data_IF_926342777553
#
_entry.id   IF_926342777553
#
_cell.length_a   1.000
_cell.length_b   1.000
_cell.length_c   1.000
_cell.angle_alpha   90.00
_cell.angle_beta   90.00
_cell.angle_gamma   90.00
#
_symmetry.space_group_name_H-M   'P 1'
#
loop_
_entity.id
_entity.type
_entity.pdbx_description
1 polymer ?
#
# COMPACT_ATOMS: atom_id res chain seq x y z
N UNK A 1 1.75 -7.39 9.93
CA UNK A 1 1.24 -8.52 9.33
C UNK A 1 -0.15 -8.91 8.95
N UNK A 2 -0.79 -9.58 8.64
CA UNK A 2 -2.30 -9.90 8.07
C UNK A 2 -2.90 -10.68 9.17
N UNK A 3 -1.85 -11.13 10.31
CA UNK A 3 -2.53 -12.25 11.17
C UNK A 3 -1.92 -11.35 12.23
N UNK A 4 -3.00 -11.31 13.39
CA UNK A 4 -2.79 -10.43 14.64
C UNK A 4 -2.64 -11.86 15.59
N UNK A 5 -1.77 -11.75 16.65
CA UNK A 5 -1.75 -12.89 17.60
C UNK A 5 -2.93 -13.12 18.30
N UNK A 6 -3.36 -14.07 18.92
CA UNK A 6 -4.41 -14.05 19.46
C UNK A 6 -4.70 -13.71 21.02
N UNK A 7 -3.84 -13.21 21.04
CA UNK A 7 -3.75 -12.57 22.93
C UNK A 7 -4.66 -10.55 22.30
N UNK A 8 -4.00 -10.64 21.11
CA UNK A 8 -4.41 -9.08 20.53
C UNK A 8 -5.85 -8.75 19.74
N UNK A 9 -6.22 -7.68 19.70
CA UNK A 9 -7.29 -7.79 18.87
C UNK A 9 -7.21 -5.60 18.28
N UNK A 10 -7.81 -6.03 16.91
CA UNK A 10 -7.82 -4.49 16.59
C UNK A 10 -9.34 -4.07 16.76
N UNK A 11 -8.58 -3.21 18.06
CA UNK A 11 -9.61 -2.07 18.72
C UNK A 11 -10.36 -0.88 17.90
N UNK A 12 -9.28 -0.19 17.22
CA UNK A 12 -9.82 0.55 16.51
C UNK A 12 -9.16 0.95 15.37
N UNK A 13 -9.38 1.61 14.08
CA UNK A 13 -8.81 1.90 13.37
C UNK A 13 -9.23 3.67 13.12
N UNK A 14 -8.03 4.21 12.28
CA UNK A 14 -8.20 5.82 12.39
C UNK A 14 -9.30 6.56 10.99
N UNK A 15 -9.92 7.29 10.76
CA UNK A 15 -9.89 8.04 9.53
C UNK A 15 -8.70 7.91 8.83
N UNK A 16 -8.63 7.48 7.50
CA UNK A 16 -7.51 7.73 6.20
C UNK A 16 -6.99 8.92 6.14
N UNK A 17 -5.86 9.07 6.04
CA UNK A 17 -4.83 10.17 5.81
C UNK A 17 -4.40 9.26 3.76
N UNK A 18 -4.18 10.28 3.27
CA UNK A 18 -4.00 10.24 1.62
C UNK A 18 -3.31 8.84 1.76
N UNK A 19 -3.75 7.97 0.69
CA UNK A 19 -3.11 6.66 0.63
C UNK A 19 -1.91 6.48 -0.56
N UNK A 20 -1.67 7.32 -1.65
CA UNK A 20 -1.08 7.71 -2.23
C UNK A 20 0.24 7.31 -1.86
N UNK A 21 1.30 7.18 -2.84
CA UNK A 21 2.72 7.21 -2.80
C UNK A 21 2.97 8.69 -3.36
N UNK A 22 4.00 9.21 -2.58
CA UNK A 22 4.74 10.10 -3.22
C UNK A 22 6.16 9.85 -3.31
N UNK A 23 6.10 10.88 -4.55
CA UNK A 23 7.27 11.03 -5.75
C UNK A 23 8.10 12.46 -4.75
N UNK A 24 9.26 12.08 -4.45
CA UNK A 24 9.88 13.30 -4.30
C UNK A 24 11.14 13.04 -4.74
N UNK A 25 11.92 14.06 -5.22
CA UNK A 25 13.34 14.99 -6.19
C UNK A 25 13.42 16.24 -5.60
N UNK A 26 14.97 15.84 -5.80
CA UNK A 26 15.62 17.60 -5.94
C UNK A 26 15.24 18.19 -7.07
N UNK A 27 15.38 17.58 -8.17
CA UNK A 27 15.53 18.28 -9.42
C UNK A 27 13.58 18.32 -10.52
N UNK A 28 13.70 16.85 -10.01
CA UNK A 28 12.03 16.30 -10.78
C UNK A 28 10.97 16.79 -10.62
N UNK A 29 9.66 17.13 -10.75
CA UNK A 29 8.69 17.70 -10.28
C UNK A 29 7.80 16.36 -10.29
N UNK A 30 7.55 15.49 -11.58
CA UNK A 30 7.04 14.13 -11.50
C UNK A 30 7.84 12.76 -11.72
N UNK A 31 7.16 11.85 -12.13
CA UNK A 31 7.74 10.46 -12.32
C UNK A 31 8.03 10.46 -13.77
N UNK A 32 7.43 11.24 -14.85
CA UNK A 32 7.06 11.56 -15.86
C UNK A 32 8.48 12.55 -16.81
N UNK A 33 8.92 13.08 -15.89
CA UNK A 33 10.20 13.94 -16.01
C UNK A 33 10.97 13.35 -15.87
N UNK A 34 11.64 12.41 -15.44
CA UNK A 34 12.82 11.69 -14.81
C UNK A 34 13.34 11.08 -16.09
N UNK A 35 14.64 11.42 -16.48
CA UNK A 35 15.59 11.16 -17.70
C UNK A 35 15.05 9.32 -17.85
N UNK A 36 15.90 8.80 -19.08
CA UNK A 36 15.42 7.60 -19.38
C UNK A 36 16.83 7.06 -18.75
N UNK A 37 16.17 5.93 -17.43
CA UNK A 37 17.67 5.27 -17.01
C UNK A 37 17.84 6.10 -15.52
N UNK A 38 17.07 6.58 -15.41
CA UNK A 38 16.65 7.41 -13.95
C UNK A 38 16.94 6.19 -13.07
N UNK A 39 17.50 6.77 -11.47
CA UNK A 39 17.83 6.02 -10.22
C UNK A 39 16.73 6.20 -9.65
N UNK A 40 15.48 5.02 -8.99
CA UNK A 40 14.89 5.26 -8.20
C UNK A 40 14.61 4.56 -7.05
N UNK A 41 14.28 5.28 -5.65
CA UNK A 41 14.87 4.47 -4.37
C UNK A 41 13.37 4.03 -4.17
N UNK A 42 13.21 2.56 -3.82
CA UNK A 42 12.09 1.85 -2.70
C UNK A 42 12.61 0.65 -2.83
N UNK A 43 12.31 0.03 -1.49
CA UNK A 43 12.61 -1.01 -1.25
C UNK A 43 11.30 -2.02 -0.82
N UNK A 44 10.00 -1.64 -1.79
CA UNK A 44 8.96 -2.07 -1.55
C UNK A 44 8.40 -2.56 -2.90
N UNK A 45 8.44 -3.86 -3.42
CA UNK A 45 8.04 -5.10 -4.30
C UNK A 45 7.23 -4.61 -4.78
N UNK A 46 6.13 -3.77 -4.36
CA UNK A 46 4.53 -3.59 -4.73
C UNK A 46 4.55 -2.08 -5.89
N UNK A 47 5.92 -1.05 -5.35
CA UNK A 47 6.06 -0.35 -5.99
C UNK A 47 7.31 -0.20 -6.85
N UNK A 48 7.79 -1.12 -6.96
CA UNK A 48 8.62 -1.62 -7.91
C UNK A 48 7.95 -2.02 -9.39
N UNK A 49 7.31 -2.68 -9.26
CA UNK A 49 6.74 -3.71 -10.10
C UNK A 49 5.46 -2.71 -11.05
N UNK A 50 5.14 -1.18 -10.19
CA UNK A 50 3.76 -0.55 -10.83
C UNK A 50 5.38 0.33 -11.34
N UNK A 51 5.88 0.88 -10.71
CA UNK A 51 6.95 2.14 -11.22
C UNK A 51 7.72 0.96 -12.65
N UNK A 52 8.29 -0.32 -12.86
CA UNK A 52 8.74 -0.61 -13.78
C UNK A 52 7.64 -1.18 -14.99
N UNK A 53 6.33 -1.19 -14.95
CA UNK A 53 5.13 -1.34 -15.67
C UNK A 53 4.85 0.12 -16.37
N UNK A 54 4.71 1.20 -15.68
CA UNK A 54 4.72 2.43 -15.99
C UNK A 54 6.03 3.23 -16.80
N UNK A 55 7.28 2.93 -16.10
CA UNK A 55 8.16 3.39 -16.91
C UNK A 55 9.75 2.13 -16.92
N UNK A 56 9.87 0.99 -17.77
CA UNK A 56 10.10 0.04 -17.79
C UNK A 56 11.74 0.13 -17.78
N UNK A 57 12.04 1.55 -18.67
CA UNK A 57 13.83 2.79 -18.15
C UNK A 57 14.45 2.73 -17.23
N UNK A 58 13.04 2.67 -16.08
CA UNK A 58 14.70 3.15 -14.77
C UNK A 58 14.94 2.01 -14.01
N UNK A 59 15.71 2.22 -13.27
CA UNK A 59 16.52 1.79 -12.61
C UNK A 59 16.12 1.73 -11.01
N UNK A 60 15.52 0.76 -10.66
CA UNK A 60 15.26 0.24 -9.22
C UNK A 60 15.92 0.19 -8.19
N UNK A 61 16.57 0.80 -7.29
CA UNK A 61 17.41 0.60 -6.33
C UNK A 61 16.39 0.53 -4.80
N UNK A 62 17.38 -0.55 -4.48
CA UNK A 62 16.97 -1.14 -2.98
C UNK A 62 17.21 0.71 -1.35
N UNK A 63 16.11 0.92 -1.44
CA UNK A 63 16.20 2.00 -0.31
C UNK A 63 15.56 1.93 1.17
N UNK A 64 16.36 1.55 2.21
CA UNK A 64 15.94 1.11 3.46
C UNK A 64 16.30 2.30 4.40
N UNK A 65 15.39 2.03 5.27
CA UNK A 65 15.36 3.11 7.31
C UNK A 65 14.67 3.96 6.91
N UNK A 66 14.38 4.64 7.84
CA UNK A 66 13.24 5.57 8.42
C UNK A 66 13.26 6.34 7.26
N UNK A 67 11.95 7.51 7.20
CA UNK A 67 11.79 8.55 6.06
C UNK A 67 12.76 9.32 6.44
N UNK A 68 13.15 9.87 7.32
CA UNK A 68 14.78 11.00 7.29
C UNK A 68 15.21 10.09 6.92
N UNK A 69 16.11 8.75 7.24
CA UNK A 69 17.09 8.39 6.22
C UNK A 69 16.94 8.11 4.94
N UNK A 70 15.94 7.73 4.06
CA UNK A 70 15.66 7.56 3.30
C UNK A 70 15.54 9.21 2.30
N UNK A 71 15.17 10.20 3.04
CA UNK A 71 15.25 11.32 2.64
C UNK A 71 16.97 12.33 2.46
N UNK A 72 17.40 11.48 3.27
CA UNK A 72 18.99 12.00 3.31
C UNK A 72 19.68 11.24 2.28
N UNK A 73 19.05 9.93 2.21
CA UNK A 73 20.38 9.50 0.72
C UNK A 73 20.05 9.81 -0.51
N UNK A 74 18.74 10.30 -0.54
CA UNK A 74 18.14 11.50 -1.64
C UNK A 74 18.91 12.56 -1.73
N UNK A 75 19.07 13.21 -0.60
CA UNK A 75 19.91 14.46 -0.48
C UNK A 75 21.44 14.20 -0.89
N UNK A 76 21.86 13.33 -0.46
CA UNK A 76 22.93 13.08 -0.59
C UNK A 76 23.87 12.36 -2.29
N UNK A 77 21.96 12.14 -3.24
CA UNK A 77 22.53 12.55 -4.41
C UNK A 77 22.59 11.05 -4.70
N UNK A 78 22.37 10.25 -4.28
CA UNK A 78 22.39 8.84 -4.27
C UNK A 78 20.61 8.10 -5.20
N UNK A 79 20.18 8.98 -5.08
CA UNK A 79 18.73 8.55 -6.45
C UNK A 79 18.35 10.02 -6.89
N UNK A 80 18.18 9.78 -7.78
CA UNK A 80 17.35 10.99 -8.82
C UNK A 80 15.74 11.20 -8.18
N UNK A 81 15.48 10.32 -7.59
CA UNK A 81 14.08 10.24 -6.89
C UNK A 81 13.93 8.91 -6.28
N UNK A 82 12.71 9.48 -5.14
CA UNK A 82 12.47 8.23 -3.84
C UNK A 82 11.01 8.07 -4.08
N UNK A 83 10.15 7.17 -3.29
CA UNK A 83 8.89 6.58 -3.32
C UNK A 83 8.82 6.14 -1.86
N UNK A 84 7.73 7.33 -1.15
CA UNK A 84 7.16 7.44 -0.03
C UNK A 84 5.62 7.36 -0.03
N UNK A 85 5.51 6.91 1.41
CA UNK A 85 4.34 6.87 1.79
C UNK A 85 3.48 8.33 1.35
N UNK A 86 2.80 9.05 1.35
CA UNK A 86 2.68 10.54 0.92
C UNK A 86 1.63 10.82 2.89
N UNK A 87 1.06 9.90 3.44
CA UNK A 87 0.45 10.07 5.02
C UNK A 87 2.37 10.00 5.89
N UNK A 88 3.23 9.83 5.58
CA UNK A 88 4.32 9.40 6.62
C UNK A 88 4.89 10.58 6.34
N UNK A 89 4.73 11.05 5.31
CA UNK A 89 5.86 12.46 5.04
C UNK A 89 4.39 13.78 5.86
N UNK A 90 3.29 13.62 5.38
CA UNK A 90 2.84 14.67 5.94
C UNK A 90 2.65 14.38 7.77
N UNK A 91 2.62 13.29 8.24
CA UNK A 91 2.40 12.75 9.46
C UNK A 91 3.53 13.78 10.47
N UNK A 92 5.35 13.92 9.81
CA UNK A 92 6.16 14.05 9.62
C UNK A 92 6.51 15.68 9.66
N UNK A 93 5.39 16.38 9.02
CA UNK A 93 5.64 18.23 8.69
C UNK A 93 6.49 18.22 7.57
N UNK A 94 6.98 16.80 6.62
CA UNK A 94 7.81 16.85 5.38
C UNK A 94 6.61 17.01 4.02
N UNK A 95 5.55 17.97 4.31
CA UNK A 95 4.86 17.67 2.74
C UNK A 95 5.31 18.67 1.71
N UNK A 96 5.98 19.76 2.15
CA UNK A 96 6.92 20.23 1.36
C UNK A 96 8.07 19.26 0.36
N UNK A 97 8.71 18.09 1.03
CA UNK A 97 9.46 17.40 -0.24
C UNK A 97 8.48 16.49 -1.05
N UNK A 98 7.46 16.63 -0.94
CA UNK A 98 6.34 16.06 -1.97
C UNK A 98 6.55 16.72 -3.41
N UNK A 99 7.14 16.32 -4.33
CA UNK A 99 7.15 16.98 -5.38
C UNK A 99 5.34 16.49 -6.85
N UNK A 100 4.67 15.65 -6.37
CA UNK A 100 4.13 15.15 -6.68
C UNK A 100 3.28 13.68 -6.57
N UNK A 101 2.08 13.78 -6.52
CA UNK A 101 1.24 12.30 -6.05
C UNK A 101 1.06 11.00 -6.99
N UNK A 102 1.39 10.16 -6.81
CA UNK A 102 1.01 8.80 -7.69
C UNK A 102 -0.26 8.59 -7.72
N UNK A 103 -1.14 8.66 -8.69
CA UNK A 103 -2.43 8.43 -8.45
C UNK A 103 -2.44 6.94 -7.83
N UNK A 104 -3.82 6.39 -7.30
CA UNK A 104 -4.21 5.25 -6.97
C UNK A 104 -4.62 4.24 -7.78
N UNK A 105 -4.36 5.03 -8.81
CA UNK A 105 -4.85 4.07 -10.18
C UNK A 105 -3.60 3.89 -11.00
N UNK A 106 -2.38 4.31 -10.62
CA UNK A 106 -0.80 4.29 -11.45
C UNK A 106 -0.13 3.61 -10.40
N UNK A 107 0.07 3.57 -9.29
CA UNK A 107 -0.21 3.01 -7.91
C UNK A 107 -0.69 2.81 -6.96
N UNK A 108 -1.39 1.37 -6.97
CA UNK A 108 -2.18 0.78 -6.03
C UNK A 108 -1.64 0.70 -5.02
N UNK A 109 -2.28 1.42 -3.54
CA UNK A 109 -1.81 1.07 -2.36
C UNK A 109 -1.01 0.21 -1.37
N UNK A 110 -1.07 -0.01 -0.50
CA UNK A 110 -0.23 -1.44 0.10
C UNK A 110 -1.75 -1.09 0.84
N UNK A 111 -2.38 -2.80 1.57
CA UNK A 111 -3.01 -2.69 2.77
C UNK A 111 -3.72 -1.55 3.48
N UNK A 112 -3.90 -0.81 3.29
CA UNK A 112 -4.05 -0.12 5.17
C UNK A 112 -3.03 1.18 4.88
N UNK A 113 -2.59 1.11 3.61
CA UNK A 113 -1.83 2.81 3.50
C UNK A 113 -2.63 3.42 3.81
N UNK A 114 -1.70 4.92 5.05
CA UNK A 114 -2.86 6.10 5.85
C UNK A 114 -3.67 5.99 6.22
N UNK A 115 -3.57 4.76 7.31
CA UNK A 115 -4.43 4.59 7.86
C UNK A 115 -3.82 4.14 9.06
N UNK A 116 -4.00 4.80 10.21
CA UNK A 116 -3.69 4.28 11.98
C UNK A 116 -4.46 2.90 12.39
N UNK A 117 -3.81 1.95 12.62
CA UNK A 117 -4.74 0.96 13.60
C UNK A 117 -4.01 0.64 15.14
N UNK A 118 -5.07 0.45 15.99
CA UNK A 118 -4.57 0.38 17.30
C UNK A 118 -4.73 -1.03 17.63
N UNK A 119 -4.23 -1.79 18.24
CA UNK A 119 -4.47 -2.77 18.87
C UNK A 119 -4.21 -2.94 19.76
N UNK A 120 -5.10 -3.75 20.67
CA UNK A 120 -5.18 -3.93 22.14
C UNK A 120 -5.18 -5.43 22.59
N UNK A 121 -4.87 -5.91 23.73
CA UNK A 121 -5.36 -6.97 24.46
C UNK A 121 -6.50 -7.31 24.10
N UNK A 122 -6.78 -8.71 23.92
CA UNK A 122 -8.62 -9.69 23.56
C UNK A 122 -9.34 -9.00 24.33
N UNK A 123 -8.56 -9.08 25.59
CA UNK A 123 -9.46 -9.00 27.25
C UNK A 123 -9.64 -7.37 27.58
N UNK A 124 -9.04 -6.48 27.03
CA UNK A 124 -8.76 -5.24 27.51
C UNK A 124 -10.23 -4.66 27.01
N UNK A 125 -11.73 -4.40 27.52
CA UNK A 125 -12.22 -3.70 26.94
C UNK A 125 -12.39 -2.31 27.77
N UNK A 126 -11.82 -2.31 28.65
CA UNK A 126 -11.60 -0.76 29.38
C UNK A 126 -10.85 -0.03 28.27
N UNK A 127 -10.25 -0.08 27.90
CA UNK A 127 -9.18 0.25 27.29
C UNK A 127 -10.33 0.54 25.50
N UNK A 128 -10.64 -0.71 24.91
CA UNK A 128 -11.52 -0.34 23.92
C UNK A 128 -12.59 0.52 23.78
N UNK A 129 -13.52 0.70 25.25
CA UNK A 129 -14.27 2.05 25.05
C UNK A 129 -13.90 3.23 24.64
N UNK A 130 -12.81 3.87 26.00
CA UNK A 130 -12.13 5.21 25.70
C UNK A 130 -11.25 5.07 24.29
N UNK A 131 -11.10 4.10 23.44
CA UNK A 131 -10.57 4.49 22.17
C UNK A 131 -11.62 4.61 20.88
N UNK A 132 -12.70 4.35 21.21
CA UNK A 132 -13.66 4.21 20.15
C UNK A 132 -14.22 5.47 19.85
N UNK A 133 -13.74 6.74 19.77
CA UNK A 133 -13.97 8.23 19.58
C UNK A 133 -13.43 8.36 18.48
N UNK A 134 -12.03 7.82 18.42
CA UNK A 134 -11.70 7.63 16.97
C UNK A 134 -11.48 6.65 15.87
N UNK A 135 -12.51 6.02 16.19
CA UNK A 135 -13.16 4.76 15.27
C UNK A 135 -13.51 5.26 14.03
N UNK A 136 -13.16 4.77 12.84
CA UNK A 136 -13.84 5.25 12.00
C UNK A 136 -14.36 3.60 11.21
N UNK A 137 -15.28 3.81 11.74
CA UNK A 137 -15.84 2.36 11.10
C UNK A 137 -15.91 1.99 9.38
N UNK A 138 -16.36 3.16 8.97
CA UNK A 138 -16.39 3.05 7.14
C UNK A 138 -14.80 2.56 6.53
N UNK A 139 -14.11 3.07 7.54
CA UNK A 139 -12.62 2.95 6.76
C UNK A 139 -12.44 1.45 7.76
N UNK A 140 -13.00 1.11 8.65
CA UNK A 140 -12.76 -0.19 9.14
C UNK A 140 -13.27 -1.04 8.05
N UNK A 141 -14.27 -1.40 7.73
CA UNK A 141 -14.74 -2.04 7.11
C UNK A 141 -13.97 -2.29 5.62
N UNK A 142 -13.49 -1.14 5.15
CA UNK A 142 -12.48 -1.08 3.85
C UNK A 142 -11.15 -1.60 4.01
N UNK A 143 -10.76 -1.49 5.29
CA UNK A 143 -9.42 -2.13 6.21
C UNK A 143 -9.56 -3.86 6.13
N UNK A 144 -10.81 -3.96 6.73
CA UNK A 144 -11.09 -5.93 6.55
C UNK A 144 -11.00 -6.40 4.82
N UNK A 145 -11.55 -5.82 4.06
CA UNK A 145 -11.58 -6.00 2.66
C UNK A 145 -9.69 -6.06 2.46
N UNK A 146 -9.50 -5.37 2.46
CA UNK A 146 -7.32 -5.06 2.41
C UNK A 146 -6.63 -5.79 2.96
N UNK A 147 -7.00 -6.61 4.28
CA UNK A 147 -6.42 -7.15 5.11
C UNK A 147 -6.89 -8.82 4.55
N UNK A 148 -8.19 -8.87 4.26
CA UNK A 148 -8.57 -10.43 3.83
C UNK A 148 -7.71 -10.67 2.51
N UNK A 149 -8.03 -9.41 1.74
CA UNK A 149 -6.83 -9.64 -0.03
C UNK A 149 -5.41 -10.17 0.64
N UNK A 150 -4.76 -9.28 1.64
CA UNK A 150 -3.18 -9.58 1.93
C UNK A 150 -2.82 -10.95 2.19
N UNK A 151 -3.72 -11.63 3.44
CA UNK A 151 -3.76 -12.67 3.74
C UNK A 151 -4.32 -13.69 2.54
N UNK A 152 -4.57 -14.19 1.97
CA UNK A 152 -5.44 -14.69 0.99
C UNK A 152 -3.62 -14.89 -0.02
N UNK A 153 -3.60 -13.28 -0.19
CA UNK A 153 -2.06 -13.55 -1.03
C UNK A 153 -0.65 -14.05 -0.44
N UNK A 154 -0.70 -14.15 0.64
CA UNK A 154 0.54 -14.46 1.71
C UNK A 154 1.05 -13.52 2.15
N UNK A 155 0.50 -12.45 2.64
CA UNK A 155 0.44 -11.66 3.79
C UNK A 155 1.84 -10.82 4.35
N UNK A 156 2.54 -10.74 3.48
CA UNK A 156 3.97 -10.52 3.57
C UNK A 156 4.42 -9.05 2.58
N UNK A 157 5.66 -8.05 2.89
CA UNK A 157 5.77 -7.10 1.94
C UNK A 157 6.63 -7.67 1.07
N UNK A 158 6.67 -8.59 1.00
CA UNK A 158 7.69 -8.99 -0.04
C UNK A 158 7.10 -9.47 -1.32
N UNK A 159 5.58 -9.44 -1.63
CA UNK A 159 4.67 -9.80 -2.39
C UNK A 159 4.45 -8.19 -3.37
N UNK A 160 4.66 -8.28 -4.49
CA UNK A 160 4.17 -7.53 -5.96
C UNK A 160 2.83 -7.31 -6.01
N UNK A 161 1.97 -6.92 -4.31
CA UNK A 161 0.68 -7.12 -4.90
C UNK A 161 -0.13 -6.13 -3.77
N UNK A 162 -0.81 -5.37 -4.15
CA UNK A 162 -1.46 -4.22 -3.03
C UNK A 162 -2.65 -4.16 -3.25
N UNK A 163 -3.74 -3.49 -2.71
CA UNK A 163 -4.99 -3.13 -2.38
C UNK A 163 -5.55 -2.01 -2.32
N UNK A 164 -6.35 -1.28 -2.67
CA UNK A 164 -7.01 -0.21 -2.10
C UNK A 164 -8.56 0.09 -2.00
N UNK A 165 -9.06 -0.13 -0.64
CA UNK A 165 -10.54 0.05 -0.96
C UNK A 165 -11.28 1.30 -0.07
N UNK A 166 -12.43 2.02 -1.05
CA UNK A 166 -13.14 3.20 -0.33
C UNK A 166 -14.17 2.92 0.12
N UNK A 167 -15.31 3.46 0.67
CA UNK A 167 -16.72 3.84 1.09
C UNK A 167 -17.35 4.63 0.14
N UNK A 168 -18.06 3.70 -0.62
CA UNK A 168 -18.66 4.69 -1.57
C UNK A 168 -20.55 4.09 -1.33
N UNK A 169 -21.13 5.31 -1.21
CA UNK A 169 -22.67 5.08 -1.04
C UNK A 169 -23.67 4.03 -0.46
N UNK A 170 -22.66 3.34 0.92
CA UNK A 170 -22.92 2.47 1.30
C UNK A 170 -22.51 0.93 0.90
N UNK A 171 -21.67 0.98 -0.35
CA UNK A 171 -21.24 -0.06 -0.71
C UNK A 171 -19.56 0.08 -0.18
N UNK A 172 -18.94 -0.85 -0.35
CA UNK A 172 -17.15 -0.83 -0.80
C UNK A 172 -16.70 -1.16 -2.33
N UNK A 173 -15.42 0.26 -2.73
CA UNK A 173 -15.15 0.06 -3.95
C UNK A 173 -13.54 -0.87 -3.73
N UNK A 174 -13.15 -1.66 -3.94
CA UNK A 174 -11.79 -1.93 -4.48
C UNK A 174 -11.05 -2.61 -5.65
N UNK A 175 -9.80 -2.21 -5.71
CA UNK A 175 -8.55 -2.05 -6.49
C UNK A 175 -7.83 -2.82 -5.81
N UNK A 176 -7.38 -3.99 -6.90
CA UNK A 176 -6.49 -4.53 -6.39
C UNK A 176 -5.42 -4.99 -7.49
N UNK A 177 -4.44 -5.62 -7.14
CA UNK A 177 -3.08 -5.80 -8.38
C UNK A 177 -2.51 -6.99 -7.87
N UNK A 178 -1.96 -7.82 -8.57
CA UNK A 178 -0.74 -8.50 -8.30
C UNK A 178 0.18 -8.30 -9.68
N UNK A 179 1.41 -8.24 -8.99
CA UNK A 179 2.58 -8.15 -10.83
C UNK A 179 4.02 -8.36 -10.22
N UNK A 180 4.61 -9.08 -11.57
CA UNK A 180 5.95 -9.08 -11.24
C UNK A 180 6.95 -8.52 -10.89
N UNK A 181 8.02 -8.46 -10.25
CA UNK A 181 8.59 -7.80 -9.99
C UNK A 181 9.50 -6.61 -10.96
N UNK A 182 9.57 -7.02 -12.11
CA UNK A 182 10.35 -6.29 -13.28
C UNK A 182 9.19 -5.69 -14.07
N UNK A 183 8.02 -5.51 -13.64
CA UNK A 183 6.53 -5.01 -13.85
C UNK A 183 6.20 -5.52 -15.35
N UNK A 184 6.74 -6.02 -15.76
CA UNK A 184 6.27 -6.98 -17.26
C UNK A 184 4.95 -7.70 -17.21
N UNK A 185 4.95 -8.36 -16.29
CA UNK A 185 3.47 -8.51 -15.96
C UNK A 185 2.45 -8.15 -14.67
N UNK A 186 1.45 -7.75 -14.97
CA UNK A 186 0.76 -6.99 -13.78
C UNK A 186 -0.83 -7.29 -14.05
N UNK A 187 -1.68 -8.04 -13.30
CA UNK A 187 -2.71 -8.39 -13.00
C UNK A 187 -3.78 -7.26 -12.43
N UNK A 188 -4.71 -6.88 -12.68
CA UNK A 188 -5.35 -6.02 -12.48
C UNK A 188 -7.01 -5.56 -12.19
N UNK A 189 -7.70 -6.07 -10.93
CA UNK A 189 -9.05 -6.00 -10.83
C UNK A 189 -9.67 -4.89 -9.94
N UNK A 190 -11.07 -4.51 -10.24
CA UNK A 190 -11.89 -4.04 -9.27
C UNK A 190 -13.01 -4.85 -9.06
N UNK A 191 -13.53 -4.69 -8.42
CA UNK A 191 -14.60 -5.09 -7.39
C UNK A 191 -15.26 -4.50 -6.49
N UNK A 192 -16.41 -3.95 -6.22
CA UNK A 192 -17.68 -3.99 -5.74
C UNK A 192 -18.66 -4.82 -4.79
N UNK A 193 -19.02 -4.21 -3.07
CA UNK A 193 -19.15 -5.17 -2.70
C UNK A 193 -19.95 -4.54 -1.59
N UNK A 194 -21.33 -5.67 -0.86
CA UNK A 194 -21.61 -4.78 0.33
C UNK A 194 -20.82 -4.45 1.78
N UNK A 195 -20.37 -3.41 2.14
CA UNK A 195 -20.02 -3.03 3.77
C UNK A 195 -19.87 -4.36 4.39
N UNK A 196 -20.94 -5.05 4.43
CA UNK A 196 -21.02 -6.56 5.36
C UNK A 196 -20.42 -7.67 4.62
N UNK A 197 -20.09 -7.43 3.62
CA UNK A 197 -19.11 -8.54 2.55
C UNK A 197 -17.92 -8.56 2.44
N UNK A 198 -17.34 -7.03 3.14
CA UNK A 198 -16.33 -6.52 2.97
C UNK A 198 -14.79 -7.40 2.94
N UNK A 199 -15.11 -8.63 3.66
CA UNK A 199 -14.16 -9.83 3.79
C UNK A 199 -14.21 -10.85 2.63
N UNK A 200 -15.13 -11.00 2.23
CA UNK A 200 -15.60 -11.65 0.94
C UNK A 200 -15.29 -10.78 0.20
N UNK A 201 -15.24 -9.70 -0.36
CA UNK A 201 -14.95 -8.72 -1.42
C UNK A 201 -13.79 -9.03 -1.65
N UNK A 202 -12.56 -8.43 -0.30
CA UNK A 202 -11.19 -8.95 -0.56
C UNK A 202 -10.59 -10.41 -0.72
N UNK A 203 -11.03 -11.21 -0.24
CA UNK A 203 -11.31 -12.44 -0.46
C UNK A 203 -11.37 -13.35 -2.37
N UNK A 204 -12.42 -12.62 -2.96
CA UNK A 204 -12.33 -13.09 -4.39
C UNK A 204 -11.76 -12.18 -4.84
N UNK A 205 -11.68 -10.66 -4.43
CA UNK A 205 -10.42 -9.97 -5.77
C UNK A 205 -9.00 -10.88 -5.48
N UNK A 206 -8.61 -11.47 -4.55
CA UNK A 206 -7.11 -12.16 -4.28
C UNK A 206 -7.64 -13.35 -5.34
N UNK A 207 -8.49 -14.27 -5.08
CA UNK A 207 -8.62 -15.65 -6.01
C UNK A 207 -9.03 -15.27 -7.42
N UNK A 208 -9.49 -13.77 -8.21
CA UNK A 208 -10.17 -13.63 -8.85
C UNK A 208 -8.25 -13.04 -10.05
N UNK A 209 -7.50 -12.63 -8.83
CA UNK A 209 -6.06 -12.07 -9.43
C UNK A 209 -5.15 -13.57 -9.52
N UNK A 210 -5.51 -14.38 -8.62
CA UNK A 210 -4.29 -15.47 -8.74
C UNK A 210 -4.97 -16.16 -9.55
N UNK A 211 -6.35 -16.57 -9.99
CA UNK A 211 -6.57 -17.47 -11.26
C UNK A 211 -6.00 -16.71 -12.54
N UNK A 212 -5.91 -15.23 -12.76
CA UNK A 212 -5.96 -14.50 -13.68
C UNK A 212 -4.07 -14.93 -14.39
N UNK A 213 -3.52 -15.53 -13.32
CA UNK A 213 -1.85 -15.58 -12.91
C UNK A 213 -1.25 -15.13 -12.63
N UNK A 214 -1.63 -14.08 -11.54
CA UNK A 214 -0.92 -13.80 -10.11
C UNK A 214 -0.66 -14.73 -9.60
N UNK A 215 -1.00 -16.05 -9.32
CA UNK A 215 -0.66 -17.37 -8.17
C UNK A 215 0.73 -17.72 -8.58
N UNK A 216 1.26 -17.56 -10.22
CA UNK A 216 2.17 -18.01 -10.61
C UNK A 216 3.69 -17.12 -9.94
N UNK A 217 2.97 -15.60 -10.14
CA UNK A 217 4.23 -14.99 -9.72
C UNK A 217 4.60 -15.28 -8.28
N UNK A 218 3.19 -15.23 -7.59
CA UNK A 218 3.52 -15.55 -6.06
C UNK A 218 4.22 -16.63 -6.00
N UNK A 219 4.14 -17.67 -6.34
CA UNK A 219 5.16 -19.07 -6.23
C UNK A 219 6.10 -19.06 -6.76
N UNK A 220 6.64 -18.23 -7.58
CA UNK A 220 7.98 -17.98 -7.92
C UNK A 220 8.61 -17.19 -7.23
N UNK A 221 7.63 -16.78 -6.08
CA UNK A 221 8.34 -15.66 -5.30
C UNK A 221 8.99 -16.55 -3.84
N UNK A 222 8.20 -17.32 -3.19
CA UNK A 222 8.08 -18.08 -2.47
C UNK A 222 9.49 -19.33 -2.19
N UNK A 223 10.03 -19.41 -3.64
CA UNK A 223 11.44 -19.60 -4.06
C UNK A 223 12.46 -19.80 -3.91
#
# INVERSE_FOLDING_TARGET
TAVIPDELKLAAVTAREDPRDAFVSLEYGSLQELPEGAVVGTSSLRRQAQLLHLRPDLQIKTLRGNVQTRLRHLDEGNYDAVILAAAGLKRLGLRERIRSYISTCDSVPAAGQGVMAIETRTDDDETVEIIQFIHDEKVASCIMAERAFLEKVGGDCKVPAGIYAVPFLGHIEAVAFIGSPDGKEMYKRSLNGQTQDAKQLGESLAEALIADGGGRILEELRK
#
